data_IF_937480336603
#
_entry.id   IF_937480336603
#
_cell.length_a   1.000
_cell.length_b   1.000
_cell.length_c   1.000
_cell.angle_alpha   90.00
_cell.angle_beta   90.00
_cell.angle_gamma   90.00
#
_symmetry.space_group_name_H-M   'P 1'
#
loop_
_entity.id
_entity.type
_entity.pdbx_description
1 polymer ?
#
# COMPACT_ATOMS: atom_id res chain seq x y z
N UNK A 1 70.34 -16.36 -63.96
CA UNK A 1 71.27 -16.62 -62.50
C UNK A 1 71.87 -15.63 -61.59
N UNK A 2 71.00 -15.12 -60.99
CA UNK A 2 71.38 -15.19 -59.31
C UNK A 2 70.58 -14.55 -58.54
N UNK A 3 70.79 -15.23 -57.27
CA UNK A 3 69.38 -15.62 -56.53
C UNK A 3 69.33 -14.43 -55.42
N UNK A 4 68.48 -14.51 -54.47
CA UNK A 4 67.93 -14.04 -53.55
C UNK A 4 67.14 -12.86 -53.18
N UNK A 5 65.90 -12.54 -52.15
CA UNK A 5 65.72 -13.48 -51.33
C UNK A 5 65.52 -12.46 -49.97
N UNK A 6 64.34 -12.28 -49.50
CA UNK A 6 64.54 -11.54 -48.50
C UNK A 6 62.94 -10.66 -48.19
N UNK A 7 62.05 -11.50 -47.24
CA UNK A 7 61.09 -10.80 -46.75
C UNK A 7 61.32 -10.52 -45.38
N UNK A 8 60.87 -8.93 -44.65
CA UNK A 8 60.53 -8.85 -43.95
C UNK A 8 59.37 -7.37 -43.44
N UNK A 9 58.61 -7.06 -43.37
CA UNK A 9 57.61 -6.37 -42.67
C UNK A 9 58.08 -5.49 -41.95
N UNK A 10 57.81 -4.18 -41.58
CA UNK A 10 58.11 -3.09 -40.90
C UNK A 10 56.98 -2.01 -41.12
N UNK A 11 56.06 -2.02 -40.13
CA UNK A 11 54.62 -1.73 -39.36
C UNK A 11 55.11 0.10 -40.14
N UNK A 12 54.26 0.56 -40.89
CA UNK A 12 53.61 2.01 -41.15
C UNK A 12 52.97 2.54 -40.48
N UNK A 13 53.35 3.45 -39.45
CA UNK A 13 52.73 3.74 -38.59
C UNK A 13 52.04 5.22 -39.02
N UNK A 14 50.93 5.13 -39.21
CA UNK A 14 49.78 5.93 -39.37
C UNK A 14 49.69 7.34 -38.38
N UNK A 15 49.85 8.55 -38.88
CA UNK A 15 49.42 9.67 -38.11
C UNK A 15 47.60 9.85 -37.28
N UNK A 16 47.44 10.06 -36.26
CA UNK A 16 46.50 10.08 -35.93
C UNK A 16 45.67 11.42 -35.68
N UNK A 17 44.61 11.34 -36.79
CA UNK A 17 43.37 12.15 -37.15
C UNK A 17 41.88 11.81 -36.56
N UNK A 18 41.36 12.47 -35.62
CA UNK A 18 39.99 12.39 -34.89
C UNK A 18 39.12 11.85 -36.39
N UNK A 19 37.94 11.06 -35.65
CA UNK A 19 37.00 10.23 -36.64
C UNK A 19 35.76 11.08 -36.25
N UNK A 20 34.75 11.12 -37.40
CA UNK A 20 33.39 11.87 -37.55
C UNK A 20 32.66 11.23 -36.41
N UNK A 21 31.48 12.34 -36.83
CA UNK A 21 29.99 12.15 -37.01
C UNK A 21 29.24 13.04 -36.20
N UNK A 22 28.04 13.33 -37.15
CA UNK A 22 26.81 14.08 -36.63
C UNK A 22 25.77 12.88 -36.48
N UNK A 23 25.14 13.07 -34.94
CA UNK A 23 23.65 12.27 -34.59
C UNK A 23 23.57 13.42 -33.84
N UNK A 24 21.46 13.14 -33.87
CA UNK A 24 20.49 13.66 -33.81
C UNK A 24 20.41 14.47 -32.69
N UNK A 25 19.85 15.74 -32.54
CA UNK A 25 18.71 16.10 -31.45
C UNK A 25 17.50 15.06 -31.18
N UNK A 26 18.18 14.82 -29.71
CA UNK A 26 16.97 14.52 -28.98
C UNK A 26 16.05 14.65 -28.37
N UNK A 27 14.84 14.93 -29.34
CA UNK A 27 13.34 15.36 -29.16
C UNK A 27 12.91 14.53 -27.49
N UNK A 28 12.92 15.74 -26.65
CA UNK A 28 12.17 15.18 -25.38
C UNK A 28 10.85 15.44 -26.02
N UNK A 29 10.63 13.99 -25.37
CA UNK A 29 9.28 13.57 -25.29
C UNK A 29 8.90 14.11 -23.74
N UNK A 30 7.48 14.92 -23.88
CA UNK A 30 6.51 15.27 -22.80
C UNK A 30 6.40 13.61 -21.88
N UNK A 31 7.04 13.84 -20.57
CA UNK A 31 6.40 12.78 -19.92
C UNK A 31 4.83 12.99 -19.77
N UNK A 32 4.61 11.56 -20.05
CA UNK A 32 3.40 11.34 -19.61
C UNK A 32 2.61 11.37 -18.03
N UNK A 33 2.23 12.75 -17.07
CA UNK A 33 1.82 12.31 -16.19
C UNK A 33 1.01 11.31 -16.27
N UNK A 34 0.99 10.32 -15.67
CA UNK A 34 0.19 8.97 -15.59
C UNK A 34 -0.84 9.73 -14.48
N UNK A 35 -2.00 9.93 -14.53
CA UNK A 35 -2.82 10.32 -13.38
C UNK A 35 -2.44 8.95 -12.08
N UNK A 36 -1.91 9.57 -10.95
CA UNK A 36 -1.90 8.41 -9.73
C UNK A 36 -3.06 8.10 -9.74
N UNK A 37 -3.27 6.88 -9.66
CA UNK A 37 -4.17 6.05 -9.49
C UNK A 37 -4.15 6.35 -8.21
N UNK A 38 -5.00 6.87 -7.03
CA UNK A 38 -5.33 6.84 -5.62
C UNK A 38 -5.30 5.35 -4.98
N UNK A 39 -4.44 4.72 -4.57
CA UNK A 39 -4.14 2.89 -4.24
C UNK A 39 -5.32 3.27 -3.24
N UNK A 40 -5.93 2.47 -2.85
CA UNK A 40 -7.01 1.75 -1.56
C UNK A 40 -5.89 2.03 -0.49
N UNK A 41 -6.37 2.53 0.79
CA UNK A 41 -5.49 2.37 1.87
C UNK A 41 -5.61 0.75 2.69
N UNK A 42 -4.37 0.06 3.04
CA UNK A 42 -4.36 -1.07 3.70
C UNK A 42 -5.20 -0.90 5.04
N UNK A 43 -5.61 -2.43 5.83
CA UNK A 43 -5.99 -2.38 6.47
C UNK A 43 -5.47 -2.18 7.93
N UNK A 44 -6.04 -0.76 8.26
CA UNK A 44 -5.00 -0.74 10.11
C UNK A 44 -5.88 -2.03 10.98
N UNK A 45 -5.16 -2.24 12.10
CA UNK A 45 -5.24 -3.23 12.80
C UNK A 45 -5.11 -2.86 14.02
N UNK A 46 -5.36 -2.99 14.90
CA UNK A 46 -5.81 -2.59 16.49
C UNK A 46 -4.18 -3.31 17.34
N UNK A 47 -3.30 -1.97 17.95
CA UNK A 47 -1.72 -1.97 18.27
C UNK A 47 -1.68 -2.84 19.33
N UNK A 48 -2.61 -3.42 19.79
CA UNK A 48 -2.86 -4.52 21.28
C UNK A 48 -2.97 -5.35 20.52
N UNK A 49 -3.78 -5.71 19.53
CA UNK A 49 -3.73 -7.00 18.87
C UNK A 49 -2.46 -7.81 18.34
N UNK A 50 -2.12 -8.68 18.33
CA UNK A 50 -1.42 -9.51 17.66
C UNK A 50 -1.46 -9.85 15.96
N UNK A 51 -0.70 -10.15 14.99
CA UNK A 51 -0.65 -10.18 13.98
C UNK A 51 -1.92 -11.21 13.56
N UNK A 52 -2.07 -12.14 14.34
CA UNK A 52 -3.12 -13.45 13.93
C UNK A 52 -5.32 -12.60 14.59
N UNK A 53 -4.86 -12.01 15.24
CA UNK A 53 -5.89 -11.51 15.93
C UNK A 53 -6.58 -10.36 14.85
N UNK A 54 -5.13 -9.73 14.32
CA UNK A 54 -5.69 -8.68 13.36
C UNK A 54 -6.18 -9.17 11.71
N UNK A 55 -5.44 -9.87 11.18
CA UNK A 55 -6.04 -11.08 10.29
C UNK A 55 -7.38 -11.42 10.30
N UNK A 56 -8.19 -12.02 11.83
CA UNK A 56 -9.30 -12.28 12.04
C UNK A 56 -10.27 -11.12 12.11
N UNK A 57 -9.70 -9.87 12.65
CA UNK A 57 -10.18 -8.73 12.75
C UNK A 57 -10.96 -8.41 10.86
N UNK A 58 -9.64 -8.13 9.87
CA UNK A 58 -9.85 -8.22 8.90
C UNK A 58 -10.98 -8.64 7.76
N UNK A 59 -10.78 -10.20 8.01
CA UNK A 59 -11.99 -11.34 7.70
C UNK A 59 -12.98 -11.03 7.93
N UNK A 60 -13.36 -10.03 9.26
CA UNK A 60 -14.59 -9.67 9.50
C UNK A 60 -15.55 -8.46 9.03
N UNK A 61 -14.66 -7.88 8.24
CA UNK A 61 -14.97 -6.62 7.61
C UNK A 61 -16.05 -6.73 6.59
N UNK A 62 -15.65 -7.54 6.16
CA UNK A 62 -16.37 -8.20 4.89
C UNK A 62 -15.88 -7.76 3.76
N UNK A 63 -16.58 -7.90 2.52
CA UNK A 63 -15.97 -7.28 1.04
C UNK A 63 -16.05 -5.62 0.67
N UNK A 64 -15.14 -5.45 -0.09
CA UNK A 64 -14.91 -4.04 -0.04
C UNK A 64 -14.84 -2.94 1.09
N UNK A 65 -14.71 -3.25 1.92
CA UNK A 65 -14.32 -3.05 3.64
C UNK A 65 -12.79 -3.07 3.94
N UNK A 66 -12.86 -1.53 4.00
CA UNK A 66 -11.17 -1.06 5.02
C UNK A 66 -11.36 -0.83 6.25
N UNK A 67 -10.14 -1.40 6.79
CA UNK A 67 -10.18 -0.81 8.55
C UNK A 67 -9.22 0.47 8.30
N UNK A 68 -9.52 1.75 8.71
CA UNK A 68 -8.82 2.79 8.82
C UNK A 68 -8.10 2.75 9.94
N UNK A 69 -8.99 2.75 11.11
CA UNK A 69 -7.65 2.77 12.55
C UNK A 69 -8.64 1.60 13.18
N UNK A 70 -8.06 0.62 14.02
CA UNK A 70 -8.95 -0.09 15.55
C UNK A 70 -7.89 -0.26 16.59
N UNK A 71 -8.61 -0.67 17.48
CA UNK A 71 -8.49 -0.24 18.78
C UNK A 71 -9.22 -0.82 19.61
N UNK A 72 -8.43 -1.59 21.07
CA UNK A 72 -9.28 -2.58 22.13
C UNK A 72 -10.63 -1.47 22.99
N UNK A 73 -11.43 -1.80 23.56
CA UNK A 73 -12.32 -0.76 23.93
C UNK A 73 -13.53 -1.44 24.64
N UNK A 74 -14.12 -1.03 25.70
CA UNK A 74 -15.51 -1.09 26.65
C UNK A 74 -16.67 -0.68 26.22
N UNK A 75 -17.07 -1.05 25.22
CA UNK A 75 -18.49 0.01 24.86
C UNK A 75 -19.38 0.19 26.02
N UNK A 76 -19.58 0.92 26.71
CA UNK A 76 -20.98 1.64 27.59
C UNK A 76 -22.33 2.39 26.95
N UNK A 77 -23.45 2.05 27.43
CA UNK A 77 -24.48 2.54 27.10
C UNK A 77 -25.15 3.42 28.19
N UNK A 78 -25.51 4.45 28.17
CA UNK A 78 -26.30 5.33 28.86
C UNK A 78 -27.66 4.53 29.67
N UNK A 79 -28.11 5.25 30.73
CA UNK A 79 -29.28 4.54 31.26
C UNK A 79 -30.41 5.52 30.17
N UNK A 80 -31.44 4.83 29.85
CA UNK A 80 -32.31 5.26 28.91
C UNK A 80 -33.42 6.54 30.21
N UNK A 81 -33.55 6.24 31.20
CA UNK A 81 -34.07 6.84 32.35
C UNK A 81 -32.94 8.12 32.71
N UNK A 82 -31.48 7.56 33.53
CA UNK A 82 -30.49 8.62 33.46
C UNK A 82 -29.64 8.47 33.07
N UNK A 83 -29.28 10.01 32.19
CA UNK A 83 -28.43 9.71 31.10
C UNK A 83 -26.77 9.82 31.77
N UNK A 84 -26.43 10.33 33.60
CA UNK A 84 -25.37 9.82 34.57
C UNK A 84 -25.19 8.88 34.63
N UNK A 85 -25.85 7.68 34.42
CA UNK A 85 -25.73 6.05 34.85
C UNK A 85 -25.06 5.40 33.67
N UNK A 86 -23.98 4.99 33.42
CA UNK A 86 -22.98 4.34 32.44
C UNK A 86 -23.02 2.70 32.69
N UNK A 87 -23.47 1.73 31.90
CA UNK A 87 -23.95 0.79 31.89
C UNK A 87 -22.74 -0.21 30.81
N UNK A 88 -21.64 -1.60 31.56
CA UNK A 88 -20.97 -1.71 30.24
C UNK A 88 -21.98 -2.53 30.02
N UNK A 89 -21.95 -2.45 28.10
CA UNK A 89 -22.31 -3.23 26.95
C UNK A 89 -21.87 -4.44 26.09
N UNK A 90 -20.48 -4.06 26.18
CA UNK A 90 -19.75 -4.79 25.21
C UNK A 90 -18.08 -4.32 25.65
N UNK A 91 -17.48 -5.36 25.37
CA UNK A 91 -16.04 -5.58 25.50
C UNK A 91 -15.27 -6.40 23.86
N UNK A 92 -14.49 -5.18 23.18
CA UNK A 92 -13.56 -6.13 22.06
C UNK A 92 -12.73 -4.90 21.29
N UNK A 93 -13.32 -5.09 20.09
CA UNK A 93 -12.22 -4.15 19.11
C UNK A 93 -13.28 -3.36 18.18
N UNK A 94 -13.05 -2.04 18.90
CA UNK A 94 -13.57 -1.09 17.49
C UNK A 94 -12.86 -1.05 16.04
N UNK A 95 -12.89 -0.81 15.39
CA UNK A 95 -12.41 -0.47 13.85
C UNK A 95 -13.62 0.65 13.52
N UNK A 96 -12.67 1.93 12.82
CA UNK A 96 -13.62 2.66 11.66
C UNK A 96 -13.31 1.95 10.24
N UNK A 97 -14.45 1.79 9.75
CA UNK A 97 -14.57 1.05 8.60
C UNK A 97 -14.88 2.08 7.65
N UNK A 98 -14.11 2.19 6.07
CA UNK A 98 -14.19 2.63 4.92
C UNK A 98 -15.27 1.49 4.87
N UNK A 99 -17.14 1.49 4.17
CA UNK A 99 -17.24 0.46 3.15
C UNK A 99 -17.55 1.34 1.73
N UNK A 100 -17.25 1.10 1.17
CA UNK A 100 -17.24 1.20 -0.69
C UNK A 100 -18.15 0.97 -1.22
N UNK A 101 -18.80 -0.35 -0.84
CA UNK A 101 -20.52 -0.64 -1.64
C UNK A 101 -21.78 0.62 -0.64
N UNK A 102 -21.57 0.82 0.11
CA UNK A 102 -22.60 2.32 0.97
C UNK A 102 -21.95 3.59 0.99
N UNK A 103 -20.66 3.53 0.45
CA UNK A 103 -20.09 5.02 0.68
C UNK A 103 -19.76 5.58 1.80
N UNK A 104 -20.24 4.75 2.81
CA UNK A 104 -20.47 5.47 4.20
C UNK A 104 -18.72 5.50 4.86
N UNK A 105 -18.83 5.67 6.32
CA UNK A 105 -17.81 5.22 7.27
C UNK A 105 -19.04 4.53 8.30
N UNK A 106 -18.24 4.02 9.16
CA UNK A 106 -18.86 3.07 10.43
C UNK A 106 -18.04 2.74 10.72
N UNK A 107 -18.05 3.11 12.55
CA UNK A 107 -17.81 2.46 13.78
C UNK A 107 -18.22 1.27 13.79
N UNK A 108 -17.27 0.05 13.85
CA UNK A 108 -17.71 -1.26 13.57
C UNK A 108 -17.25 -2.20 15.15
N UNK A 109 -17.97 -2.82 15.95
CA UNK A 109 -17.38 -3.66 17.22
C UNK A 109 -17.62 -4.79 16.78
N UNK A 110 -16.08 -5.79 17.27
CA UNK A 110 -15.79 -7.03 17.35
C UNK A 110 -15.77 -7.48 18.39
N UNK A 111 -16.09 -9.01 18.45
CA UNK A 111 -15.59 -9.72 19.49
C UNK A 111 -14.82 -10.70 19.15
N UNK A 112 -13.28 -10.47 18.75
CA UNK A 112 -12.47 -11.45 18.20
C UNK A 112 -12.59 -12.68 18.51
N UNK A 113 -12.27 -12.84 19.93
CA UNK A 113 -12.42 -14.28 20.29
C UNK A 113 -13.78 -15.45 19.71
N UNK A 114 -15.02 -14.41 19.85
CA UNK A 114 -15.86 -15.01 19.16
C UNK A 114 -15.87 -14.92 17.82
N UNK A 115 -15.37 -14.39 17.11
CA UNK A 115 -15.71 -14.07 15.73
C UNK A 115 -16.79 -13.61 15.52
N UNK A 116 -17.16 -12.26 16.11
CA UNK A 116 -18.27 -11.50 16.08
C UNK A 116 -18.27 -10.53 16.19
N UNK A 117 -18.73 -9.89 14.86
CA UNK A 117 -19.67 -8.33 15.27
C UNK A 117 -20.64 -8.53 15.61
N UNK A 118 -19.99 -6.95 17.27
CA UNK A 118 -21.59 -6.82 17.96
C UNK A 118 -22.27 -5.67 17.77
N UNK A 119 -22.17 -5.06 17.29
CA UNK A 119 -22.51 -3.48 17.01
C UNK A 119 -21.95 -2.43 16.30
N UNK A 120 -22.77 -1.77 15.50
CA UNK A 120 -21.97 -0.96 14.61
C UNK A 120 -22.65 0.53 14.78
N UNK A 121 -22.10 1.54 14.21
CA UNK A 121 -23.16 3.22 14.02
C UNK A 121 -22.43 3.38 12.57
N UNK A 122 -23.29 4.10 12.03
CA UNK A 122 -22.81 4.99 11.11
C UNK A 122 -22.58 6.35 11.53
N UNK A 123 -21.39 6.88 10.79
CA UNK A 123 -20.68 8.32 10.81
C UNK A 123 -20.87 9.43 9.46
#
# INVERSE_FOLDING_TARGET
MNSGGGVTTTLYRQPTTLSQSNGPSAIVSPSSRRPRKKERPQNQGATLLNASENEILYSLLGHDCISLAAGVVQLLRADPHNARVWTRAHVGVVSLVKDYPKRSYFLRLYEIFKNKFVWEQML
#
